data_IF_010396513600
#
_entry.id   IF_010396513600
#
_cell.length_a   1.000
_cell.length_b   1.000
_cell.length_c   1.000
_cell.angle_alpha   90.00
_cell.angle_beta   90.00
_cell.angle_gamma   90.00
#
_symmetry.space_group_name_H-M   'P 1'
#
loop_
_entity.id
_entity.type
_entity.pdbx_description
1 polymer ?
#
# COMPACT_ATOMS: atom_id res chain seq x y z
N UNK A 1 16.98 5.77 15.57
CA UNK A 1 15.63 4.61 15.25
C UNK A 1 16.15 3.57 15.08
N UNK A 2 15.69 2.51 14.70
CA UNK A 2 16.35 1.02 14.28
C UNK A 2 16.37 1.72 12.57
N UNK A 3 17.31 1.08 11.86
CA UNK A 3 17.88 1.63 10.89
C UNK A 3 16.70 0.33 10.08
N UNK A 4 16.23 0.52 8.94
CA UNK A 4 15.73 -0.44 7.92
C UNK A 4 16.56 -1.00 7.04
N UNK A 5 16.77 -2.25 7.25
CA UNK A 5 17.50 -2.92 6.35
C UNK A 5 17.08 -3.32 4.68
N UNK A 6 18.40 -3.43 3.55
CA UNK A 6 17.46 -4.09 2.50
C UNK A 6 17.39 -5.73 2.47
N UNK A 7 16.13 -6.04 2.22
CA UNK A 7 15.41 -7.13 2.53
C UNK A 7 14.34 -7.32 3.64
N UNK A 8 14.20 -6.02 4.43
CA UNK A 8 13.75 -5.77 5.71
C UNK A 8 12.22 -6.25 4.71
N UNK A 9 11.73 -7.19 6.17
CA UNK A 9 9.96 -7.38 5.32
C UNK A 9 8.78 -7.17 6.59
N UNK A 10 7.73 -6.91 5.95
CA UNK A 10 6.57 -6.71 6.69
C UNK A 10 5.39 -7.00 5.79
N UNK A 11 4.52 -7.87 7.02
CA UNK A 11 3.71 -8.58 6.48
C UNK A 11 2.51 -8.13 6.70
N UNK A 12 1.15 -7.41 6.76
CA UNK A 12 -0.32 -6.96 6.96
C UNK A 12 -1.83 -6.85 6.06
N UNK A 13 -2.68 -6.42 7.04
CA UNK A 13 -3.83 -6.43 6.21
C UNK A 13 -4.30 -5.44 7.24
N UNK A 14 -4.89 -4.72 5.72
CA UNK A 14 -5.70 -3.42 6.47
C UNK A 14 -7.55 -3.65 5.23
N UNK A 15 -8.56 -3.10 5.95
CA UNK A 15 -9.95 -3.14 5.24
C UNK A 15 -9.81 -2.47 4.46
N UNK A 16 -10.57 -3.30 2.84
CA UNK A 16 -10.53 -2.75 1.75
C UNK A 16 -11.98 -2.07 1.53
N UNK A 17 -12.13 -0.88 2.44
CA UNK A 17 -13.63 -0.54 2.38
C UNK A 17 -13.34 1.32 1.61
N UNK A 18 -12.57 1.57 0.75
CA UNK A 18 -12.58 2.81 -0.46
C UNK A 18 -11.84 4.08 1.12
N UNK A 19 -10.93 3.72 1.64
CA UNK A 19 -10.45 4.70 2.35
C UNK A 19 -9.11 4.22 2.48
N UNK A 20 -7.92 5.26 2.88
CA UNK A 20 -6.93 5.46 3.02
C UNK A 20 -6.52 4.58 4.30
N UNK A 21 -5.57 3.73 4.24
CA UNK A 21 -5.00 3.31 5.50
C UNK A 21 -3.16 3.30 5.31
N UNK A 22 -2.83 3.88 6.56
CA UNK A 22 -1.05 3.41 6.41
C UNK A 22 -0.55 2.28 6.98
N UNK A 23 0.02 1.92 5.63
CA UNK A 23 1.09 0.91 6.23
C UNK A 23 2.54 0.80 6.35
N UNK A 24 2.83 1.93 6.25
CA UNK A 24 3.86 2.27 7.28
C UNK A 24 3.97 4.18 7.03
N UNK A 25 4.54 4.34 8.48
CA UNK A 25 4.48 5.43 9.68
C UNK A 25 5.77 6.21 9.78
N UNK A 26 5.91 6.71 10.07
CA UNK A 26 7.05 7.51 11.14
C UNK A 26 8.25 7.33 10.36
N UNK A 27 8.29 7.43 8.60
CA UNK A 27 9.27 7.46 8.26
C UNK A 27 10.02 8.89 7.46
N UNK A 28 11.18 8.83 7.56
CA UNK A 28 12.12 10.16 7.65
C UNK A 28 13.19 9.68 6.27
N UNK A 29 13.70 10.83 5.53
CA UNK A 29 14.73 10.48 4.66
C UNK A 29 14.04 10.00 3.53
N UNK A 30 15.45 9.53 2.86
CA UNK A 30 14.83 8.83 1.71
C UNK A 30 15.04 6.81 1.91
N UNK A 31 13.74 6.75 1.24
CA UNK A 31 13.18 5.44 1.75
C UNK A 31 12.86 4.50 0.09
N UNK A 32 12.80 3.11 -0.16
CA UNK A 32 12.10 2.75 -1.47
C UNK A 32 11.65 1.44 -0.49
N UNK A 33 10.57 0.95 -1.13
CA UNK A 33 10.05 -0.15 -1.02
C UNK A 33 9.56 -0.98 -2.22
N UNK A 34 9.42 -2.20 -1.94
CA UNK A 34 8.84 -2.91 -2.48
C UNK A 34 6.98 -3.37 -2.09
N UNK A 35 6.05 -3.23 -2.38
CA UNK A 35 4.47 -3.49 -2.13
C UNK A 35 4.55 -4.94 -2.85
N UNK A 36 3.90 -5.64 -2.69
CA UNK A 36 2.81 -6.95 -3.52
C UNK A 36 1.40 -6.75 -2.26
N UNK A 37 0.19 -6.55 -2.81
CA UNK A 37 -0.78 -6.42 -2.45
C UNK A 37 -2.16 -7.19 -3.38
N UNK A 38 -2.53 -7.52 -2.61
CA UNK A 38 -3.86 -8.67 -3.27
C UNK A 38 -4.97 -8.10 -2.41
N UNK A 39 -6.15 -8.10 -3.10
CA UNK A 39 -7.58 -7.61 -2.56
C UNK A 39 -8.89 -8.08 -3.10
N UNK A 40 -9.46 -9.25 -2.39
CA UNK A 40 -10.62 -9.90 -3.17
C UNK A 40 -11.88 -9.62 -1.91
N UNK A 41 -12.92 -9.58 -3.16
CA UNK A 41 -14.29 -9.38 -2.44
C UNK A 41 -15.11 -10.57 -2.85
N UNK A 42 -16.23 -10.59 -2.79
CA UNK A 42 -17.51 -10.85 -2.40
C UNK A 42 -17.02 -12.34 -4.13
N UNK A 43 -17.54 -13.77 -3.74
CA UNK A 43 -17.39 -14.29 -5.03
C UNK A 43 -18.48 -13.86 -5.97
N UNK A 44 -18.39 -13.78 -7.05
CA UNK A 44 -18.56 -13.77 -8.86
C UNK A 44 -19.53 -12.46 -8.45
N UNK A 45 -18.55 -11.18 -7.90
CA UNK A 45 -18.36 -9.75 -7.98
C UNK A 45 -17.76 -9.05 -9.02
N UNK A 46 -16.39 -9.66 -9.30
CA UNK A 46 -15.38 -8.96 -9.95
C UNK A 46 -14.31 -7.93 -8.88
N UNK A 47 -14.64 -8.14 -7.94
CA UNK A 47 -13.89 -7.11 -7.23
C UNK A 47 -12.83 -8.30 -6.31
N UNK A 48 -11.68 -8.07 -7.41
CA UNK A 48 -10.06 -8.55 -7.21
C UNK A 48 -8.97 -7.43 -7.86
N UNK A 49 -8.17 -7.26 -7.02
CA UNK A 49 -7.05 -6.60 -7.75
C UNK A 49 -5.55 -7.14 -6.70
N UNK A 50 -4.76 -7.32 -8.00
CA UNK A 50 -3.48 -7.95 -7.48
C UNK A 50 -2.51 -6.49 -7.95
N UNK A 51 -1.70 -5.60 -6.65
CA UNK A 51 -0.65 -5.34 -7.27
C UNK A 51 0.60 -5.12 -6.62
N UNK A 52 2.09 -4.82 -7.32
CA UNK A 52 3.04 -4.64 -7.77
C UNK A 52 3.49 -3.41 -7.68
N UNK A 53 4.10 -3.00 -6.22
CA UNK A 53 4.58 -1.45 -6.41
C UNK A 53 5.76 -1.32 -5.90
N UNK A 54 6.80 -0.38 -6.43
CA UNK A 54 7.79 0.50 -6.38
C UNK A 54 7.24 1.54 -5.99
N UNK A 55 7.48 2.07 -4.53
CA UNK A 55 7.85 3.27 -4.05
C UNK A 55 9.17 3.84 -3.58
N UNK A 56 9.28 5.28 -4.08
CA UNK A 56 10.44 5.66 -3.64
C UNK A 56 10.24 7.01 -3.26
N UNK A 57 10.45 7.48 -1.97
CA UNK A 57 10.12 8.94 -1.44
C UNK A 57 11.67 9.29 -0.84
N UNK A 58 12.01 10.55 -1.59
CA UNK A 58 13.31 11.31 -1.48
C UNK A 58 13.02 12.64 -0.65
N UNK A 59 12.07 12.46 0.04
CA UNK A 59 11.86 13.49 1.46
C UNK A 59 12.98 13.55 2.38
N UNK A 60 13.26 14.98 2.52
CA UNK A 60 14.89 15.38 3.28
C UNK A 60 15.73 15.76 2.16
N UNK A 61 16.19 15.47 0.62
CA UNK A 61 17.16 15.35 -0.37
C UNK A 61 16.54 16.86 -1.13
N UNK A 62 17.63 17.09 -1.67
CA UNK A 62 17.06 18.09 -2.57
C UNK A 62 16.76 18.27 -3.58
N UNK A 63 15.83 18.39 -4.32
CA UNK A 63 14.67 18.67 -5.05
C UNK A 63 13.91 16.96 -4.98
N UNK A 64 13.53 17.25 -3.36
CA UNK A 64 12.30 15.87 -3.10
C UNK A 64 11.15 15.50 -3.79
N UNK A 65 11.07 14.74 -4.26
CA UNK A 65 9.87 14.33 -4.54
C UNK A 65 9.45 12.77 -4.20
N UNK A 66 8.51 12.14 -4.22
CA UNK A 66 8.07 10.80 -4.33
C UNK A 66 7.66 10.53 -5.18
N UNK A 67 7.54 9.24 -5.73
CA UNK A 67 7.19 8.82 -6.86
C UNK A 67 6.85 6.84 -6.68
N UNK A 68 5.64 6.64 -6.95
CA UNK A 68 5.12 5.00 -6.96
C UNK A 68 4.90 4.58 -8.52
N UNK A 69 5.47 3.65 -8.45
CA UNK A 69 5.46 2.94 -9.80
C UNK A 69 4.81 1.25 -9.53
N UNK A 70 2.89 1.46 -9.90
CA UNK A 70 2.19 1.14 -9.44
C UNK A 70 1.51 -0.26 -10.78
N UNK A 71 2.08 -1.56 -10.46
CA UNK A 71 1.32 -2.31 -11.65
C UNK A 71 0.11 -3.25 -10.97
N UNK A 72 -0.74 -2.92 -11.80
CA UNK A 72 -1.96 -3.81 -11.05
C UNK A 72 -2.70 -4.32 -12.34
N UNK A 73 -3.38 -5.80 -11.73
CA UNK A 73 -4.43 -6.39 -12.22
C UNK A 73 -5.60 -6.52 -11.51
N UNK A 74 -6.96 -6.52 -12.10
CA UNK A 74 -8.23 -6.21 -11.98
C UNK A 74 -8.91 -6.71 -12.57
N UNK A 75 -10.39 -7.22 -12.09
CA UNK A 75 -11.47 -7.32 -12.67
C UNK A 75 -12.65 -6.58 -12.24
N UNK A 76 -13.61 -6.21 -13.18
CA UNK A 76 -14.52 -5.24 -13.34
C UNK A 76 -14.17 -3.92 -13.85
N UNK A 77 -14.35 -3.16 -12.55
CA UNK A 77 -13.95 -1.50 -12.89
C UNK A 77 -12.11 -0.84 -12.56
N UNK A 78 -12.28 0.01 -12.64
CA UNK A 78 -10.79 0.51 -12.68
C UNK A 78 -11.28 1.28 -11.12
N UNK A 79 -11.85 1.25 -10.39
CA UNK A 79 -12.39 1.45 -9.38
C UNK A 79 -11.78 0.26 -8.24
N UNK A 80 -11.52 -1.03 -8.78
CA UNK A 80 -11.27 -2.22 -8.37
C UNK A 80 -9.63 -2.14 -7.53
N UNK A 81 -9.21 -0.81 -8.63
CA UNK A 81 -7.78 -0.97 -7.85
C UNK A 81 -7.31 -0.73 -6.67
N UNK A 82 -6.36 -1.15 -6.20
CA UNK A 82 -5.24 -0.72 -5.23
C UNK A 82 -4.25 0.59 -5.48
N UNK A 83 -4.82 1.28 -4.98
CA UNK A 83 -3.77 2.63 -5.00
C UNK A 83 -3.05 3.04 -3.75
N UNK A 84 -1.91 3.74 -4.16
CA UNK A 84 -1.42 4.32 -3.05
C UNK A 84 -0.67 5.92 -3.07
N UNK A 85 -0.95 6.28 -1.91
CA UNK A 85 0.20 7.79 -1.62
C UNK A 85 1.26 7.74 -0.56
N UNK A 86 1.92 8.67 -0.60
CA UNK A 86 2.57 9.46 0.32
C UNK A 86 1.70 10.59 0.99
N UNK A 87 1.86 10.43 2.09
CA UNK A 87 1.45 11.53 3.01
C UNK A 87 2.32 11.98 4.38
N UNK A 88 2.50 13.39 4.80
CA UNK A 88 3.14 13.73 5.96
C UNK A 88 4.14 14.76 5.56
N UNK A 89 5.36 14.65 6.56
CA UNK A 89 6.03 15.98 5.82
C UNK A 89 7.47 15.35 5.73
N UNK A 90 8.84 16.07 5.32
CA UNK A 90 9.51 15.62 5.52
C UNK A 90 10.29 14.88 6.68
N UNK A 91 10.00 15.02 7.42
CA UNK A 91 10.76 14.26 8.91
C UNK A 91 9.75 13.44 9.06
N UNK A 92 8.43 12.97 8.63
CA UNK A 92 7.26 12.30 9.53
C UNK A 92 6.24 12.37 8.41
N UNK A 93 6.89 11.03 7.52
CA UNK A 93 5.36 10.99 6.92
C UNK A 93 5.20 9.29 6.46
N UNK A 94 4.37 9.18 6.00
CA UNK A 94 3.86 7.82 6.13
C UNK A 94 3.45 7.47 4.37
N UNK A 95 3.17 6.10 3.91
CA UNK A 95 2.48 5.50 2.79
C UNK A 95 1.17 4.69 2.84
N UNK A 96 0.46 5.29 2.44
CA UNK A 96 -0.88 5.04 2.17
C UNK A 96 -1.57 4.23 1.52
N UNK A 97 -2.34 2.83 1.64
CA UNK A 97 -3.22 2.56 0.43
C UNK A 97 -4.52 2.52 0.60
N UNK A 98 -5.14 2.35 -0.50
CA UNK A 98 -6.52 1.92 -0.74
C UNK A 98 -6.91 0.44 -1.62
N UNK A 99 -8.47 0.46 -1.78
CA UNK A 99 -9.18 0.61 -2.90
C UNK A 99 -9.71 1.51 -3.23
N UNK A 100 -10.09 1.64 -4.74
CA UNK A 100 -10.81 2.74 -4.93
C UNK A 100 -12.37 2.69 -4.78
N UNK A 101 -12.60 1.22 -4.34
CA UNK A 101 -13.91 1.13 -3.73
C UNK A 101 -13.80 0.45 -2.58
N UNK A 102 -15.11 0.46 -1.94
CA UNK A 102 -15.34 -0.27 -0.78
C UNK A 102 -15.85 -1.97 -1.39
N UNK A 103 -15.08 -2.80 -0.92
CA UNK A 103 -15.43 -4.34 -1.58
C UNK A 103 -16.31 -4.93 -0.63
N UNK A 104 -16.73 -4.20 0.29
CA UNK A 104 -18.37 -4.54 1.09
C UNK A 104 -17.68 -5.92 2.22
N UNK A 105 -18.54 -6.17 2.79
CA UNK A 105 -18.33 -7.25 4.11
C UNK A 105 -18.44 -8.58 3.68
N UNK A 106 -17.23 -9.08 4.30
CA UNK A 106 -17.22 -10.80 4.28
C UNK A 106 -18.41 -11.47 4.57
N UNK A 107 -19.38 -12.01 3.87
CA UNK A 107 -20.73 -12.35 4.54
C UNK A 107 -20.76 -13.45 5.15
N UNK A 108 -19.36 -14.39 5.66
CA UNK A 108 -18.61 -15.46 6.54
C UNK A 108 -18.28 -14.85 7.71
N UNK A 109 -17.74 -14.25 7.77
CA UNK A 109 -16.97 -13.01 9.10
C UNK A 109 -17.93 -12.10 9.48
N UNK A 110 -18.49 -11.08 8.91
CA UNK A 110 -19.24 -9.82 9.47
C UNK A 110 -18.21 -8.74 9.31
N UNK A 111 -16.76 -8.82 8.75
CA UNK A 111 -15.89 -7.97 8.60
C UNK A 111 -15.73 -7.50 7.14
N UNK A 112 -14.91 -6.02 6.79
CA UNK A 112 -14.99 -5.88 5.73
C UNK A 112 -13.62 -6.47 5.03
N UNK A 113 -14.05 -6.79 3.56
CA UNK A 113 -12.69 -7.47 2.96
C UNK A 113 -11.53 -7.03 3.25
N UNK A 114 -10.42 -7.45 3.19
CA UNK A 114 -9.20 -6.87 3.43
C UNK A 114 -8.03 -6.93 2.14
N UNK A 115 -7.09 -5.81 2.39
CA UNK A 115 -5.92 -5.98 1.07
C UNK A 115 -4.93 -6.49 2.23
N UNK A 116 -4.45 -7.63 1.97
CA UNK A 116 -3.44 -8.35 1.96
C UNK A 116 -1.92 -7.97 1.57
N UNK A 117 -1.15 -7.71 2.30
CA UNK A 117 0.34 -6.72 1.81
C UNK A 117 1.50 -7.42 2.10
N UNK A 118 2.06 -7.42 1.68
CA UNK A 118 4.03 -7.43 1.59
C UNK A 118 4.49 -6.21 1.21
N UNK A 119 5.63 -5.62 2.15
CA UNK A 119 6.57 -4.92 1.80
C UNK A 119 7.70 -5.34 2.55
N UNK A 120 8.63 -4.54 1.34
CA UNK A 120 10.31 -4.87 1.51
C UNK A 120 11.06 -4.08 1.27
N UNK A 121 11.68 -3.71 2.44
CA UNK A 121 12.61 -2.45 2.08
C UNK A 121 13.81 -2.57 0.83
N UNK A 122 14.27 -1.91 0.17
CA UNK A 122 15.02 -2.13 -0.84
C UNK A 122 16.01 -1.25 -0.93
N UNK A 123 15.85 0.09 0.36
CA UNK A 123 17.19 0.54 0.67
C UNK A 123 18.00 0.46 2.31
N UNK A 124 18.94 0.60 2.26
CA UNK A 124 19.34 0.63 3.76
C UNK A 124 19.53 2.34 4.20
N UNK A 125 18.86 2.33 5.50
CA UNK A 125 19.20 3.96 6.02
C UNK A 125 20.00 4.07 7.21
#
# INVERSE_FOLDING_TARGET
GIKTRVGTYKKGSVPADGKWHAILSDLDGISAYEITAVSKGKKNTGHYCVSHAIALSTFGGRGSKSKINNTTAHYGSFRDKIVYKWTGSLHNYSLMIKTRRDYGENPDSNSPFSINFNITSLLDQ
#
